data_IF_461216129518
#
_entry.id   IF_461216129518
#
_cell.length_a   1.000
_cell.length_b   1.000
_cell.length_c   1.000
_cell.angle_alpha   90.00
_cell.angle_beta   90.00
_cell.angle_gamma   90.00
#
_symmetry.space_group_name_H-M   'P 1'
#
loop_
_entity.id
_entity.type
_entity.pdbx_description
1 polymer ?
#
# COMPACT_ATOMS: atom_id res chain seq x y z
N UNK A 1 36.41 54.84 20.20
CA UNK A 1 36.44 54.06 20.43
C UNK A 1 35.03 53.39 22.01
N UNK A 2 34.26 53.38 20.66
CA UNK A 2 33.45 52.19 20.31
C UNK A 2 33.55 51.26 20.85
N UNK A 3 32.28 51.26 21.55
CA UNK A 3 31.63 50.02 22.47
C UNK A 3 30.03 50.48 22.74
N UNK A 4 29.47 51.08 21.48
CA UNK A 4 28.22 50.95 21.04
C UNK A 4 27.62 50.17 20.51
N UNK A 5 28.27 49.08 19.70
CA UNK A 5 27.89 48.10 18.41
C UNK A 5 27.50 46.96 19.13
N UNK A 6 28.19 46.39 20.37
CA UNK A 6 27.62 45.19 20.42
C UNK A 6 26.64 44.29 21.44
N UNK A 7 26.30 45.19 21.93
CA UNK A 7 24.93 45.37 22.34
C UNK A 7 23.56 44.88 21.34
N UNK A 8 23.41 45.90 20.25
CA UNK A 8 22.37 45.70 19.48
C UNK A 8 22.71 44.54 18.26
N UNK A 9 23.83 43.76 17.87
CA UNK A 9 24.43 42.54 17.41
C UNK A 9 23.77 41.13 17.95
N UNK A 10 23.61 41.16 19.34
CA UNK A 10 23.09 40.28 20.18
C UNK A 10 21.65 40.12 20.47
N UNK A 11 21.00 41.39 20.33
CA UNK A 11 19.33 41.06 19.79
C UNK A 11 19.11 40.35 19.25
N UNK A 12 19.31 40.53 17.58
CA UNK A 12 19.25 40.54 16.30
C UNK A 12 19.00 38.87 16.07
N UNK A 13 19.62 38.26 16.95
CA UNK A 13 20.44 36.59 16.39
C UNK A 13 18.94 35.34 17.40
N UNK A 14 18.29 36.29 18.13
CA UNK A 14 17.32 35.78 18.70
C UNK A 14 15.62 35.56 18.16
N UNK A 15 15.80 36.21 16.97
CA UNK A 15 14.74 36.10 16.24
C UNK A 15 14.40 35.18 14.96
N UNK A 16 15.42 34.40 14.98
CA UNK A 16 16.05 33.18 13.54
C UNK A 16 15.42 31.94 13.99
N UNK A 17 15.07 31.86 15.56
CA UNK A 17 15.04 30.47 15.70
C UNK A 17 13.50 30.28 16.27
N UNK A 18 12.68 29.95 14.67
CA UNK A 18 11.24 29.89 14.57
C UNK A 18 10.77 28.24 15.17
N UNK A 19 10.74 27.65 16.19
CA UNK A 19 10.18 26.31 16.27
C UNK A 19 9.80 26.21 15.31
N UNK A 20 10.21 25.30 14.49
CA UNK A 20 9.25 24.68 12.90
C UNK A 20 8.45 23.72 13.47
N UNK A 21 7.23 23.91 13.78
CA UNK A 21 6.56 23.07 14.06
C UNK A 21 6.08 21.98 13.11
N UNK A 22 6.77 20.53 13.57
CA UNK A 22 6.65 19.77 12.41
C UNK A 22 4.96 18.99 12.87
N UNK A 23 4.49 19.56 11.70
CA UNK A 23 3.22 19.33 11.78
C UNK A 23 3.49 17.52 11.52
N UNK A 24 2.89 16.59 12.38
CA UNK A 24 3.18 15.22 12.03
C UNK A 24 1.70 14.83 11.13
N UNK A 25 2.68 15.00 9.64
CA UNK A 25 1.66 14.61 8.62
C UNK A 25 1.85 13.08 8.61
N UNK A 26 0.75 12.94 9.45
CA UNK A 26 0.08 11.37 9.57
C UNK A 26 -0.22 11.23 8.05
N UNK A 27 0.71 10.68 7.25
CA UNK A 27 0.92 9.89 5.76
C UNK A 27 -0.30 8.80 5.96
N UNK A 28 -1.09 8.33 5.10
CA UNK A 28 -2.74 7.93 5.03
C UNK A 28 -1.85 6.71 4.64
N UNK A 29 -2.36 5.33 5.51
CA UNK A 29 -1.54 4.30 5.40
C UNK A 29 -1.92 3.96 4.40
N UNK A 30 -0.51 2.85 3.97
CA UNK A 30 -0.34 2.60 2.30
C UNK A 30 -1.52 1.16 1.94
N UNK A 31 -2.04 1.85 0.55
CA UNK A 31 -2.59 0.90 0.39
C UNK A 31 -2.54 -0.49 0.18
N UNK A 32 -3.36 -1.51 -0.14
CA UNK A 32 -2.95 -2.80 -0.40
C UNK A 32 -1.96 -2.81 -1.65
N UNK A 33 -2.31 -2.29 -2.66
CA UNK A 33 -1.70 -2.57 -3.91
C UNK A 33 -0.21 -1.54 -3.85
N UNK A 34 0.31 -1.06 -2.98
CA UNK A 34 1.57 -0.42 -2.65
C UNK A 34 2.14 -1.88 -1.82
N UNK A 35 1.37 -1.96 -0.38
CA UNK A 35 1.98 -3.55 0.14
C UNK A 35 2.28 -4.45 -0.83
N UNK A 36 1.28 -4.81 -1.55
CA UNK A 36 1.97 -5.51 -2.76
C UNK A 36 3.09 -5.35 -3.62
N UNK A 37 3.44 -4.19 -3.90
CA UNK A 37 4.66 -4.16 -4.79
C UNK A 37 6.37 -3.80 -3.87
N UNK A 38 5.67 -3.71 -2.55
CA UNK A 38 7.11 -4.01 -1.10
C UNK A 38 7.26 -5.26 -1.27
N UNK A 39 6.39 -6.25 -1.87
CA UNK A 39 6.65 -7.52 -1.41
C UNK A 39 7.08 -7.93 -2.83
N UNK A 40 7.53 -7.00 -3.96
CA UNK A 40 7.39 -7.47 -5.03
C UNK A 40 6.72 -8.18 -6.10
N UNK A 41 5.35 -7.38 -5.53
CA UNK A 41 4.35 -8.76 -6.54
C UNK A 41 3.52 -7.35 -7.34
N UNK A 42 3.06 -7.39 -8.35
CA UNK A 42 2.42 -6.51 -9.02
C UNK A 42 1.46 -5.93 -8.37
N UNK A 43 0.92 -4.93 -8.89
CA UNK A 43 0.13 -4.07 -7.98
C UNK A 43 -1.38 -4.36 -8.51
N UNK A 44 -1.64 -4.90 -9.98
CA UNK A 44 -2.82 -5.45 -10.71
C UNK A 44 -3.20 -6.82 -10.44
N UNK A 45 -2.70 -7.12 -8.93
CA UNK A 45 -3.01 -8.41 -8.71
C UNK A 45 -4.65 -8.77 -8.10
N UNK A 46 -4.89 -7.70 -7.73
CA UNK A 46 -6.46 -7.18 -7.01
C UNK A 46 -6.92 -6.45 -7.35
N UNK A 47 -8.91 -6.58 -7.56
CA UNK A 47 -9.53 -5.75 -8.12
C UNK A 47 -9.52 -4.40 -7.55
N UNK A 48 -9.66 -3.30 -8.26
CA UNK A 48 -10.17 -1.94 -7.95
C UNK A 48 -11.13 -2.01 -6.80
N UNK A 49 -11.75 -2.51 -6.75
CA UNK A 49 -13.31 -2.97 -5.86
C UNK A 49 -12.61 -3.35 -4.11
N UNK A 50 -11.64 -3.17 -3.92
CA UNK A 50 -11.44 -3.60 -2.66
C UNK A 50 -12.01 -2.26 -1.39
N UNK A 51 -12.53 -2.71 -0.81
CA UNK A 51 -13.31 -2.49 0.71
C UNK A 51 -12.42 -1.81 1.77
N UNK A 52 -12.15 -2.81 2.00
CA UNK A 52 -10.78 -2.65 3.35
C UNK A 52 -9.84 -4.16 2.98
N UNK A 53 -8.48 -4.13 3.21
CA UNK A 53 -7.45 -4.43 3.71
C UNK A 53 -7.19 -4.75 5.40
N UNK A 54 -6.51 -6.10 5.74
CA UNK A 54 -5.43 -6.21 6.91
C UNK A 54 -4.24 -7.15 6.35
N UNK A 55 -3.26 -6.75 7.24
CA UNK A 55 -1.90 -7.26 6.97
C UNK A 55 -1.51 -7.44 8.39
N UNK A 56 -0.74 -8.90 8.99
CA UNK A 56 -0.06 -9.28 10.02
C UNK A 56 1.15 -9.11 10.05
N UNK A 57 2.08 -9.19 10.80
CA UNK A 57 3.38 -9.15 10.94
C UNK A 57 4.03 -10.22 10.39
N UNK A 58 3.52 -11.10 10.32
CA UNK A 58 3.74 -12.75 9.90
C UNK A 58 3.26 -12.55 8.28
N UNK A 59 2.88 -11.77 7.50
CA UNK A 59 2.67 -11.72 6.54
C UNK A 59 1.40 -11.77 5.59
N UNK A 60 0.41 -12.49 6.88
CA UNK A 60 -0.75 -12.66 6.60
C UNK A 60 -1.73 -11.97 6.39
N UNK A 61 -2.50 -11.71 5.01
CA UNK A 61 -3.80 -10.92 4.62
C UNK A 61 -4.84 -11.39 4.85
N UNK A 62 -6.13 -10.10 4.83
CA UNK A 62 -6.86 -10.30 4.61
C UNK A 62 -7.39 -8.94 3.71
N UNK A 63 -8.46 -9.13 2.33
CA UNK A 63 -9.02 -8.31 1.89
C UNK A 63 -10.23 -8.77 1.47
N UNK A 64 -11.12 -7.45 1.86
CA UNK A 64 -12.65 -7.56 1.61
C UNK A 64 -13.06 -6.87 0.44
N UNK A 65 -13.56 -7.08 -0.76
CA UNK A 65 -14.25 -6.53 -1.66
C UNK A 65 -15.37 -6.23 -1.59
N UNK A 66 -15.78 -4.85 -2.34
CA UNK A 66 -17.31 -4.64 -2.26
C UNK A 66 -18.25 -5.78 -2.31
N UNK A 67 -17.74 -6.56 -3.17
CA UNK A 67 -18.87 -7.45 -3.76
C UNK A 67 -17.78 -8.41 -4.09
N UNK A 68 -18.33 -9.78 -4.78
CA UNK A 68 -17.77 -10.85 -5.97
C UNK A 68 -17.63 -10.21 -7.32
N UNK A 69 -16.52 -10.72 -7.69
CA UNK A 69 -16.33 -9.91 -8.96
C UNK A 69 -15.87 -11.10 -9.63
N UNK A 70 -15.64 -10.96 -11.27
CA UNK A 70 -15.18 -11.80 -12.25
C UNK A 70 -15.25 -11.09 -13.20
N UNK A 71 -13.35 -11.22 -13.57
CA UNK A 71 -12.91 -10.60 -14.81
C UNK A 71 -12.54 -11.89 -15.89
N UNK A 72 -13.08 -11.54 -17.26
CA UNK A 72 -12.51 -12.19 -18.10
C UNK A 72 -11.67 -11.59 -19.10
N UNK A 73 -10.10 -12.28 -19.29
CA UNK A 73 -9.34 -11.83 -20.02
C UNK A 73 -9.18 -13.30 -21.13
N UNK A 74 -7.71 -13.70 -21.27
CA UNK A 74 -7.82 -14.88 -20.88
C UNK A 74 -8.03 -16.39 -20.95
N UNK A 75 -8.21 -16.13 -19.50
CA UNK A 75 -8.91 -17.37 -19.10
C UNK A 75 -10.29 -16.29 -17.79
N UNK A 76 -10.98 -17.23 -16.93
CA UNK A 76 -12.01 -16.73 -16.17
C UNK A 76 -11.48 -16.84 -14.74
N UNK A 77 -11.37 -15.02 -14.17
CA UNK A 77 -10.97 -15.33 -12.89
C UNK A 77 -12.24 -14.68 -11.99
N UNK A 78 -12.35 -15.55 -10.72
CA UNK A 78 -12.97 -15.39 -10.01
C UNK A 78 -12.74 -15.17 -8.96
N UNK A 79 -13.12 -13.53 -8.11
CA UNK A 79 -12.91 -13.11 -7.13
C UNK A 79 -13.74 -13.27 -5.64
N UNK A 80 -13.62 -13.79 -5.06
CA UNK A 80 -14.87 -14.25 -3.56
C UNK A 80 -14.69 -12.48 -2.94
N UNK A 81 -15.89 -12.03 -2.18
CA UNK A 81 -15.87 -10.84 -1.33
C UNK A 81 -14.98 -10.91 -0.41
N UNK A 82 -14.03 -11.95 -0.17
CA UNK A 82 -12.79 -12.19 0.78
C UNK A 82 -11.82 -12.88 0.13
N UNK A 83 -10.81 -12.29 0.57
CA UNK A 83 -9.42 -12.74 0.00
C UNK A 83 -9.05 -13.12 1.28
N UNK A 84 -7.68 -14.14 1.22
CA UNK A 84 -6.71 -14.28 2.47
C UNK A 84 -5.68 -15.29 1.49
N UNK A 85 -4.21 -14.54 2.31
CA UNK A 85 -3.42 -15.55 2.16
C UNK A 85 -2.11 -14.96 2.74
N UNK A 86 -0.79 -15.56 2.69
CA UNK A 86 0.24 -14.70 2.77
C UNK A 86 1.06 -14.33 2.33
N UNK A 87 2.07 -13.51 2.43
CA UNK A 87 2.81 -12.36 1.82
C UNK A 87 4.36 -13.01 1.93
N UNK A 88 4.90 -13.14 1.18
CA UNK A 88 6.38 -13.64 0.68
C UNK A 88 6.81 -12.56 -0.86
N UNK A 89 7.93 -12.44 -0.34
CA UNK A 89 8.95 -11.53 -1.14
C UNK A 89 9.08 -12.36 -2.71
N UNK A 90 8.20 -11.52 -3.39
CA UNK A 90 7.56 -12.07 -5.02
C UNK A 90 6.60 -13.51 -4.76
N UNK A 91 5.59 -13.93 -4.17
CA UNK A 91 4.88 -14.48 -3.80
C UNK A 91 4.18 -14.25 -2.93
N UNK A 92 2.55 -15.29 -3.22
CA UNK A 92 1.46 -15.46 -2.17
C UNK A 92 1.56 -17.10 -2.09
N UNK A 93 0.94 -17.49 -0.64
CA UNK A 93 1.00 -18.91 0.03
C UNK A 93 -0.64 -19.03 0.64
N UNK A 94 -0.86 -19.98 0.94
CA UNK A 94 -2.67 -19.81 1.26
C UNK A 94 -3.09 -19.52 0.39
N UNK A 95 -3.14 -19.02 -0.42
CA UNK A 95 -4.31 -17.94 -0.96
C UNK A 95 -5.61 -18.85 -0.91
N UNK A 96 -6.92 -18.14 -0.71
CA UNK A 96 -8.15 -18.21 -0.91
C UNK A 96 -8.82 -17.17 -1.10
N UNK A 97 -9.97 -17.54 -2.42
CA UNK A 97 -11.00 -16.34 -2.92
C UNK A 97 -10.12 -15.97 -4.01
N UNK A 98 -9.37 -16.46 -5.00
CA UNK A 98 -9.33 -16.48 -6.08
C UNK A 98 -9.14 -18.00 -6.82
N UNK A 99 -10.18 -17.70 -7.94
CA UNK A 99 -9.54 -18.86 -8.54
C UNK A 99 -9.60 -18.73 -10.13
N UNK A 100 -8.87 -19.23 -10.59
CA UNK A 100 -8.25 -19.04 -11.77
C UNK A 100 -8.58 -20.42 -12.79
N UNK A 101 -9.54 -19.98 -13.93
CA UNK A 101 -10.14 -21.28 -14.78
C UNK A 101 -9.94 -20.68 -16.19
N UNK A 102 -8.55 -22.10 -16.84
CA UNK A 102 -8.28 -21.55 -18.19
C UNK A 102 -9.75 -21.92 -19.11
N UNK A 103 -10.41 -21.43 -19.44
CA UNK A 103 -11.03 -21.91 -20.88
C UNK A 103 -10.15 -22.29 -22.12
N UNK A 104 -10.52 -23.29 -21.93
CA UNK A 104 -9.64 -24.33 -23.22
C UNK A 104 -10.81 -24.26 -24.68
N UNK A 105 -10.54 -22.79 -24.85
CA UNK A 105 -10.64 -22.68 -26.69
C UNK A 105 -9.92 -24.31 -27.16
N UNK A 106 -10.70 -25.10 -27.49
CA UNK A 106 -10.13 -26.52 -28.48
C UNK A 106 -9.10 -26.37 -28.94
N UNK A 107 -8.26 -27.44 -27.47
CA UNK A 107 -7.03 -28.48 -27.65
C UNK A 107 -7.57 -29.43 -28.30
N UNK A 108 -7.35 -29.22 -29.77
CA UNK A 108 -7.32 -30.45 -30.52
C UNK A 108 -5.97 -30.92 -30.37
N UNK A 109 -5.29 -32.28 -30.38
CA UNK A 109 -4.32 -32.75 -30.36
C UNK A 109 -3.53 -32.76 -31.62
#
# INVERSE_FOLDING_TARGET
MENSHLGITLLSLFLFFSPSKSTLSQDPPPTVFEILQKFGLPSGLLPNTVKSYSLSDDGSFTVYLEKECHVEFDCLVNYEKKITGKLGYGSITNLKGIQVQKVLSLARC
#
